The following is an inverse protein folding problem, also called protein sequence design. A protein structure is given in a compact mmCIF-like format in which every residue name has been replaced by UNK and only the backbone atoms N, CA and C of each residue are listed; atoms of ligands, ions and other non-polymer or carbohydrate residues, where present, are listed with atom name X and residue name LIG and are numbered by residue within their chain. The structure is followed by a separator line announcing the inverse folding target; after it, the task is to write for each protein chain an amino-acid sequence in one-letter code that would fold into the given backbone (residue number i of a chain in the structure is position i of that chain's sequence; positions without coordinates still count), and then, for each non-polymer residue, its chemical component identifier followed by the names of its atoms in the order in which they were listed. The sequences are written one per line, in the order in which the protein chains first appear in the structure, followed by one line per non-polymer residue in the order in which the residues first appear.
data_IF_124548816795
#
_entry.id   IF_124548816795
#
_cell.length_a   1.000
_cell.length_b   1.000
_cell.length_c   1.000
_cell.angle_alpha   90.00
_cell.angle_beta   90.00
_cell.angle_gamma   90.00
#
_symmetry.space_group_name_H-M   'P 1'
#
loop_
_entity.id
_entity.type
_entity.pdbx_description
1 polymer ?
#
# COMPACT_ATOMS: atom_id res chain seq x y z
N UNK A 1 64.83 22.70 43.50
CA UNK A 1 64.81 24.15 43.36
C UNK A 1 63.72 24.93 43.13
N UNK A 2 63.05 25.16 43.37
CA UNK A 2 61.63 26.36 43.27
C UNK A 2 62.47 27.91 42.22
N UNK A 3 61.54 28.40 42.14
CA UNK A 3 60.40 29.40 42.82
C UNK A 3 59.31 29.83 41.29
N UNK A 4 58.08 29.80 41.41
CA UNK A 4 57.66 31.10 42.26
C UNK A 4 57.19 31.77 41.06
N UNK A 5 56.59 32.37 40.87
CA UNK A 5 55.04 33.60 41.05
C UNK A 5 54.06 33.55 40.04
N UNK A 6 53.05 33.54 40.89
CA UNK A 6 51.81 34.18 41.24
C UNK A 6 51.32 35.31 40.04
N UNK A 7 50.08 35.20 40.06
CA UNK A 7 48.83 36.34 40.78
C UNK A 7 49.04 37.57 39.79
N UNK A 8 48.34 37.81 38.86
CA UNK A 8 47.04 39.45 39.21
C UNK A 8 45.49 39.10 37.73
N UNK A 9 44.95 38.81 38.73
CA UNK A 9 43.83 39.86 39.30
C UNK A 9 43.43 40.67 38.65
N UNK A 10 41.78 40.67 38.42
CA UNK A 10 41.03 41.46 38.13
C UNK A 10 40.34 41.95 36.73
N UNK A 11 39.27 41.58 36.64
CA UNK A 11 37.76 42.49 36.90
C UNK A 11 37.75 43.85 35.69
N UNK A 12 36.70 43.33 35.10
CA UNK A 12 35.58 44.63 34.75
C UNK A 12 34.34 43.56 34.00
N UNK A 13 33.56 43.16 34.01
CA UNK A 13 32.46 43.93 34.43
C UNK A 13 31.68 44.08 33.00
N UNK A 14 30.34 43.25 33.40
CA UNK A 14 28.89 44.10 33.01
C UNK A 14 28.72 44.75 31.85
N UNK A 15 28.45 43.42 30.81
CA UNK A 15 27.19 44.58 30.05
C UNK A 15 25.92 42.90 29.78
N UNK A 16 24.72 43.31 30.05
CA UNK A 16 23.56 42.33 29.49
C UNK A 16 23.41 42.36 28.05
N UNK A 17 23.08 41.36 27.72
CA UNK A 17 21.93 41.20 26.31
C UNK A 17 21.20 40.10 26.35
N UNK A 18 20.17 40.47 26.89
CA UNK A 18 19.30 39.94 26.75
C UNK A 18 19.19 38.89 25.60
N UNK A 19 19.82 37.74 24.86
CA UNK A 19 19.45 37.06 23.83
C UNK A 19 18.37 35.92 23.74
N UNK A 20 17.16 36.28 23.54
CA UNK A 20 15.58 34.91 23.24
C UNK A 20 16.41 34.10 22.79
N UNK A 21 16.29 33.19 23.60
CA UNK A 21 16.25 31.63 22.63
C UNK A 21 15.37 31.76 21.69
N UNK A 22 14.75 32.53 20.65
CA UNK A 22 13.65 31.83 19.75
C UNK A 22 14.20 29.91 19.53
N UNK A 23 13.61 29.31 20.50
CA UNK A 23 13.32 27.85 20.39
C UNK A 23 12.71 27.75 18.87
N UNK A 24 13.23 27.52 17.81
CA UNK A 24 12.55 26.69 16.48
C UNK A 24 12.36 25.94 16.85
N UNK A 25 10.83 25.01 16.64
CA UNK A 25 10.54 24.19 16.82
C UNK A 25 11.14 23.04 15.71
N UNK A 26 12.33 22.48 15.63
CA UNK A 26 12.04 21.64 14.26
C UNK A 26 11.19 20.74 14.55
N UNK A 27 9.64 21.68 13.95
CA UNK A 27 9.28 20.14 13.06
C UNK A 27 10.11 19.00 12.37
N UNK A 28 9.92 18.25 12.80
CA UNK A 28 10.24 17.02 12.63
C UNK A 28 9.59 16.25 11.35
N UNK A 29 9.17 16.83 10.08
CA UNK A 29 8.61 16.41 9.38
C UNK A 29 9.01 14.62 9.46
N UNK A 30 8.07 13.77 10.11
CA UNK A 30 7.90 12.32 9.74
C UNK A 30 8.21 11.87 8.34
N UNK A 31 9.24 12.11 7.76
CA UNK A 31 9.61 10.83 6.71
C UNK A 31 9.37 9.92 7.29
N UNK A 32 7.95 9.31 6.61
CA UNK A 32 8.24 7.30 6.95
C UNK A 32 9.23 7.21 6.41
N UNK A 33 10.18 6.59 6.89
CA UNK A 33 11.20 5.84 6.04
C UNK A 33 10.32 4.37 5.88
N UNK A 34 9.83 4.22 4.80
CA UNK A 34 9.46 2.70 4.11
C UNK A 34 9.97 2.17 4.47
N UNK A 35 10.14 1.34 5.73
CA UNK A 35 10.90 0.10 6.16
C UNK A 35 10.61 -0.60 5.12
N UNK A 36 11.61 -1.22 4.18
CA UNK A 36 11.01 -2.01 3.06
C UNK A 36 10.92 -3.22 3.27
N UNK A 37 11.20 -3.60 4.81
CA UNK A 37 10.93 -5.40 5.57
C UNK A 37 9.99 -5.37 6.52
N UNK A 38 8.96 -4.26 7.07
CA UNK A 38 7.88 -4.22 7.78
C UNK A 38 6.84 -4.58 7.33
N UNK A 39 6.24 -5.94 7.75
CA UNK A 39 5.07 -6.46 7.00
C UNK A 39 4.06 -5.35 7.56
N UNK A 40 3.21 -5.32 6.65
CA UNK A 40 2.07 -4.13 7.09
C UNK A 40 1.05 -4.96 8.34
N UNK A 41 0.72 -4.18 9.40
CA UNK A 41 0.04 -4.45 10.11
C UNK A 41 -1.56 -5.03 10.14
N UNK A 42 -1.88 -4.78 8.88
CA UNK A 42 -3.16 -5.09 8.55
C UNK A 42 -3.01 -6.20 6.86
N UNK A 43 -3.14 -7.55 6.38
CA UNK A 43 -3.14 -7.76 5.60
C UNK A 43 -4.73 -8.76 5.33
N UNK A 44 -5.16 -8.28 4.17
CA UNK A 44 -6.67 -9.02 3.62
C UNK A 44 -6.38 -9.14 2.46
N UNK A 45 -7.01 -10.40 1.79
CA UNK A 45 -7.63 -10.81 0.43
C UNK A 45 -9.01 -10.67 -0.05
N UNK A 46 -9.21 -10.27 -0.81
CA UNK A 46 -10.49 -9.72 -1.23
C UNK A 46 -10.99 -10.90 -2.34
N UNK A 47 -12.01 -11.86 -2.47
CA UNK A 47 -12.47 -12.39 -3.25
C UNK A 47 -13.25 -11.72 -4.55
N UNK A 48 -12.88 -12.12 -6.14
CA UNK A 48 -13.22 -11.11 -6.90
C UNK A 48 -13.91 -11.75 -8.28
N UNK A 49 -14.75 -12.72 -7.98
CA UNK A 49 -15.21 -13.62 -8.47
C UNK A 49 -16.79 -13.64 -9.31
N UNK A 50 -16.97 -12.67 -9.47
CA UNK A 50 -18.02 -11.89 -10.53
C UNK A 50 -17.93 -10.79 -11.06
N UNK A 51 -18.76 -10.35 -12.27
CA UNK A 51 -18.46 -9.15 -12.97
C UNK A 51 -20.14 -8.45 -13.35
N UNK A 52 -20.23 -8.47 -12.07
CA UNK A 52 -21.41 -7.99 -11.77
C UNK A 52 -20.84 -6.09 -11.63
N UNK A 53 -21.44 -4.87 -11.76
CA UNK A 53 -21.21 -3.99 -11.64
C UNK A 53 -21.30 -3.74 -10.36
N UNK A 54 -22.51 -3.31 -9.54
CA UNK A 54 -22.63 -3.59 -7.96
C UNK A 54 -21.69 -4.02 -7.28
N UNK A 55 -21.57 -5.27 -7.55
CA UNK A 55 -20.66 -6.47 -6.74
C UNK A 55 -19.09 -5.58 -6.78
N UNK A 56 -18.40 -5.40 -7.98
CA UNK A 56 -17.27 -4.67 -8.29
C UNK A 56 -17.11 -3.69 -7.47
N UNK A 57 -18.25 -2.62 -8.05
CA UNK A 57 -18.00 -1.78 -7.16
C UNK A 57 -17.84 -1.39 -5.76
N UNK A 58 -18.64 -2.52 -5.08
CA UNK A 58 -18.68 -2.94 -3.94
C UNK A 58 -17.43 -3.56 -3.34
N UNK A 59 -16.53 -4.48 -3.56
CA UNK A 59 -15.67 -4.71 -3.95
C UNK A 59 -14.47 -3.26 -3.75
N UNK A 60 -14.17 -2.52 -5.13
CA UNK A 60 -13.50 -1.60 -5.70
C UNK A 60 -13.94 -0.32 -4.21
N UNK A 61 -14.43 -0.43 -3.84
CA UNK A 61 -15.27 0.89 -2.31
C UNK A 61 -14.34 0.75 -1.06
N UNK A 62 -14.65 -0.55 -1.23
CA UNK A 62 -14.14 -1.49 0.45
C UNK A 62 -12.57 -1.38 0.56
N UNK A 63 -12.13 -1.70 -0.43
CA UNK A 63 -10.68 -1.44 -1.15
C UNK A 63 -10.42 -0.16 -1.10
N UNK A 64 -10.56 0.82 -1.40
CA UNK A 64 -10.43 2.46 -1.11
C UNK A 64 -10.42 2.86 -0.06
N UNK A 65 -11.39 2.37 1.26
CA UNK A 65 -12.14 2.50 2.24
C UNK A 65 -10.79 2.00 3.23
N UNK A 66 -10.00 1.05 2.78
CA UNK A 66 -9.04 0.45 3.85
C UNK A 66 -7.47 1.08 3.54
N UNK A 67 -7.51 1.55 2.03
CA UNK A 67 -5.97 2.08 1.72
C UNK A 67 -6.31 3.54 2.29
N UNK A 68 -7.91 4.43 2.31
CA UNK A 68 -7.76 5.80 2.97
C UNK A 68 -7.57 5.65 4.47
N UNK A 69 -7.86 4.81 5.27
CA UNK A 69 -8.09 4.39 6.62
C UNK A 69 -6.72 4.18 7.15
N UNK A 70 -5.81 3.19 6.50
CA UNK A 70 -4.87 2.60 6.42
C UNK A 70 -3.44 3.14 6.06
N UNK A 71 -3.45 3.76 4.89
CA UNK A 71 -2.54 4.24 3.77
C UNK A 71 -2.02 2.83 4.14
N UNK A 72 -0.29 2.53 4.25
CA UNK A 72 1.21 2.01 3.64
C UNK A 72 0.87 0.59 4.56
N UNK A 73 0.02 0.99 5.87
CA UNK A 73 -0.02 -0.28 7.18
C UNK A 73 -0.81 -0.91 6.73
N UNK A 74 -1.48 -1.84 5.04
CA UNK A 74 -2.75 -2.22 4.76
C UNK A 74 -2.00 -3.37 3.72
N UNK A 75 -1.87 -4.80 3.24
CA UNK A 75 -1.69 -4.86 2.18
C UNK A 75 -2.84 -5.80 1.70
N UNK A 76 -2.92 -5.32 0.67
CA UNK A 76 -5.01 -5.83 0.03
C UNK A 76 -3.96 -6.93 -1.22
N UNK A 77 -4.98 -7.59 -1.02
CA UNK A 77 -4.83 -8.38 -2.59
C UNK A 77 -6.05 -8.77 -2.78
N UNK A 78 -6.27 -8.70 -4.05
CA UNK A 78 -7.95 -8.50 -4.56
C UNK A 78 -7.54 -9.99 -6.03
N UNK A 79 -8.25 -11.11 -5.54
CA UNK A 79 -8.40 -12.44 -6.18
C UNK A 79 -9.64 -12.69 -7.34
N UNK A 80 -8.44 -12.04 -8.36
CA UNK A 80 -10.00 -11.93 -9.50
C UNK A 80 -9.79 -13.56 -10.28
N UNK A 81 -10.95 -14.53 -10.18
CA UNK A 81 -10.98 -15.95 -10.72
C UNK A 81 -12.38 -15.67 -11.41
N UNK A 82 -12.81 -16.87 -12.46
CA UNK A 82 -14.49 -17.11 -13.07
C UNK A 82 -14.67 -15.79 -13.23
N UNK A 83 -15.69 -15.27 -13.40
CA UNK A 83 -15.93 -14.01 -14.12
C UNK A 83 -15.53 -12.39 -13.59
N UNK A 84 -14.88 -12.67 -12.76
CA UNK A 84 -14.46 -11.77 -12.14
C UNK A 84 -12.90 -10.99 -12.59
N UNK A 85 -12.87 -11.73 -13.57
CA UNK A 85 -10.95 -11.90 -13.85
C UNK A 85 -11.26 -10.77 -15.30
N UNK A 86 -12.35 -10.80 -16.04
CA UNK A 86 -12.90 -9.48 -16.55
C UNK A 86 -12.89 -7.94 -16.17
N UNK A 87 -12.40 -7.70 -14.88
CA UNK A 87 -12.20 -6.63 -14.48
C UNK A 87 -10.83 -6.26 -15.02
N UNK A 88 -9.64 -7.19 -14.74
CA UNK A 88 -8.55 -6.94 -15.53
C UNK A 88 -8.10 -7.47 -16.51
N UNK A 89 -9.32 -7.66 -17.26
CA UNK A 89 -9.32 -8.16 -19.00
C UNK A 89 -8.92 -6.35 -20.08
N UNK A 90 -8.10 -6.75 -21.33
CA UNK A 90 -7.93 -5.82 -22.01
C UNK A 90 -8.06 -6.23 -23.57
N UNK A 91 -8.99 -6.28 -24.03
CA UNK A 91 -9.92 -5.71 -23.76
C UNK A 91 -10.84 -6.58 -22.65
N UNK A 92 -11.65 -6.32 -22.04
CA UNK A 92 -12.95 -7.11 -21.04
C UNK A 92 -13.43 -7.97 -22.04
N UNK A 93 -14.00 -9.37 -22.48
CA UNK A 93 -14.43 -9.99 -22.86
C UNK A 93 -16.17 -9.77 -22.27
N UNK A 94 -16.21 -9.59 -21.65
CA UNK A 94 -17.68 -9.24 -20.33
C UNK A 94 -17.89 -7.57 -20.18
N UNK A 95 -18.93 -7.37 -20.56
CA UNK A 95 -19.42 -5.64 -20.45
C UNK A 95 -18.78 -5.19 -18.53
N UNK A 96 -17.72 -4.81 -18.76
CA UNK A 96 -16.85 -4.42 -17.66
C UNK A 96 -16.94 -2.33 -17.71
N UNK A 97 -17.42 -2.01 -16.42
CA UNK A 97 -17.54 -0.36 -16.91
C UNK A 97 -15.69 -0.22 -16.94
N UNK A 98 -16.04 1.43 -17.23
CA UNK A 98 -14.49 1.76 -17.99
C UNK A 98 -14.12 2.49 -16.42
N UNK A 99 -14.63 3.18 -15.94
CA UNK A 99 -14.74 3.53 -14.24
C UNK A 99 -14.18 2.25 -13.50
N UNK A 100 -14.74 1.38 -13.40
CA UNK A 100 -14.12 0.33 -12.52
C UNK A 100 -13.00 -0.05 -12.10
N UNK A 101 -12.40 -0.27 -14.06
CA UNK A 101 -11.05 -0.67 -14.56
C UNK A 101 -10.44 0.67 -14.32
N UNK A 102 -10.84 1.64 -14.40
CA UNK A 102 -9.80 3.02 -13.84
C UNK A 102 -10.00 3.32 -12.73
N UNK A 103 -10.44 2.69 -11.89
CA UNK A 103 -10.50 2.53 -10.39
C UNK A 103 -9.91 1.49 -10.03
N UNK A 104 -9.84 0.51 -10.51
CA UNK A 104 -9.03 -0.52 -9.98
C UNK A 104 -7.39 -0.24 -10.77
N UNK A 105 -6.75 0.21 -11.55
CA UNK A 105 -5.70 0.83 -12.05
C UNK A 105 -5.39 1.78 -10.55
N UNK A 106 -5.66 2.89 -10.56
CA UNK A 106 -5.86 3.74 -9.66
C UNK A 106 -5.62 2.72 -8.31
N UNK A 107 -5.74 2.12 -7.71
CA UNK A 107 -5.77 1.23 -6.56
C UNK A 107 -4.53 0.48 -6.55
N UNK A 108 -4.34 0.10 -7.81
CA UNK A 108 -2.94 -0.42 -8.14
C UNK A 108 -1.45 0.32 -8.21
N UNK A 109 -1.90 1.24 -8.30
CA UNK A 109 -0.82 2.59 -8.18
C UNK A 109 -0.63 2.88 -6.43
N UNK A 110 -1.44 2.77 -5.85
CA UNK A 110 -1.80 2.99 -4.63
C UNK A 110 -1.18 1.53 -3.85
N UNK A 111 -0.88 0.51 -4.37
CA UNK A 111 -0.08 -0.50 -3.98
C UNK A 111 -1.17 -1.92 -3.55
N UNK A 112 -2.40 -1.99 -4.06
CA UNK A 112 -3.29 -2.93 -3.87
C UNK A 112 -2.52 -3.71 -5.08
N UNK A 113 -2.62 -5.02 -4.70
CA UNK A 113 -2.30 -6.60 -6.04
C UNK A 113 -3.57 -6.55 -6.15
N UNK A 114 -3.61 -7.02 -7.96
CA UNK A 114 -4.84 -7.69 -8.45
C UNK A 114 -3.74 -9.25 -8.94
N UNK A 115 -5.02 -9.99 -8.42
CA UNK A 115 -4.27 -11.33 -8.51
C UNK A 115 -5.00 -12.02 -9.69
N UNK A 116 -4.56 -12.67 -10.92
CA UNK A 116 -5.16 -13.08 -11.98
C UNK A 116 -5.69 -14.40 -12.32
N UNK A 117 -6.36 -15.28 -11.85
CA UNK A 117 -6.41 -16.83 -12.08
C UNK A 117 -5.60 -17.49 -13.32
N UNK A 118 -4.21 -17.94 -13.29
CA UNK A 118 -4.18 -18.81 -14.95
C UNK A 118 -5.24 -19.28 -15.21
N UNK A 119 -6.04 -20.63 -14.03
CA UNK A 119 -6.68 -21.36 -14.43
C UNK A 119 -8.09 -21.05 -15.61
N UNK A 120 -8.65 -19.67 -14.49
CA UNK A 120 -9.76 -19.35 -15.64
C UNK A 120 -9.27 -18.92 -16.65
N UNK A 121 -8.20 -18.28 -16.88
CA UNK A 121 -6.96 -17.80 -18.06
C UNK A 121 -7.21 -18.74 -19.51
N UNK A 122 -7.14 -19.93 -18.70
CA UNK A 122 -6.63 -20.94 -19.54
C UNK A 122 -7.94 -21.60 -19.91
N UNK A 123 -8.87 -21.48 -19.22
CA UNK A 123 -10.39 -21.81 -19.82
C UNK A 123 -11.28 -20.79 -20.76
N UNK A 124 -10.57 -19.13 -20.67
CA UNK A 124 -10.90 -18.12 -21.47
C UNK A 124 -10.02 -18.52 -23.12
N UNK A 125 -9.03 -19.12 -23.36
CA UNK A 125 -7.83 -18.95 -23.63
C UNK A 125 -7.05 -17.81 -23.98
N UNK A 126 -7.01 -17.20 -22.90
CA UNK A 126 -6.06 -15.66 -22.39
C UNK A 126 -4.88 -15.73 -22.30
N UNK A 127 -4.05 -15.04 -22.83
CA UNK A 127 -2.34 -14.88 -22.44
C UNK A 127 -2.46 -13.77 -21.95
N UNK A 128 -0.86 -13.45 -20.98
CA UNK A 128 -0.99 -12.66 -20.24
C UNK A 128 -1.24 -11.13 -21.39
N UNK A 129 -1.10 -11.27 -22.49
CA UNK A 129 -1.54 -9.99 -23.54
C UNK A 129 -2.86 -9.41 -23.07
N UNK A 130 -4.13 -10.76 -22.56
CA UNK A 130 -4.93 -10.02 -22.77
C UNK A 130 -5.93 -9.32 -21.24
N UNK A 131 -4.58 -9.28 -20.44
CA UNK A 131 -4.37 -8.33 -19.32
C UNK A 131 -4.48 -6.94 -19.34
N UNK A 132 -4.38 -6.30 -18.06
CA UNK A 132 -4.11 -4.90 -18.05
C UNK A 132 -2.91 -5.34 -17.02
N UNK A 133 -1.69 -3.94 -17.57
CA UNK A 133 -0.02 -4.27 -17.08
C UNK A 133 -0.42 -4.49 -15.67
N UNK A 134 -1.03 -3.87 -14.46
CA UNK A 134 -0.94 -4.11 -13.24
C UNK A 134 -1.65 -5.48 -12.53
N UNK A 135 -1.80 -6.42 -13.83
CA UNK A 135 -2.56 -7.53 -13.23
C UNK A 135 -1.41 -8.61 -12.80
N UNK A 136 -1.36 -9.58 -11.55
CA UNK A 136 -0.43 -10.17 -11.41
C UNK A 136 -0.72 -11.60 -11.66
N UNK A 137 0.27 -12.58 -12.60
CA UNK A 137 -0.55 -14.14 -12.68
C UNK A 137 -0.61 -15.08 -11.31
N UNK A 138 -1.46 -15.97 -11.50
CA UNK A 138 -1.40 -16.99 -9.98
C UNK A 138 -1.43 -17.92 -10.45
N UNK A 139 -0.95 -19.47 -10.48
CA UNK A 139 -1.63 -20.42 -11.26
C UNK A 139 -3.04 -20.93 -10.71
N UNK A 140 -3.92 -20.52 -9.77
CA UNK A 140 -4.57 -21.18 -9.53
C UNK A 140 -5.51 -19.98 -8.12
N UNK A 141 -6.31 -19.16 -8.76
CA UNK A 141 -6.74 -18.45 -8.07
C UNK A 141 -7.10 -18.36 -6.23
N UNK A 142 -8.31 -19.81 -6.14
CA UNK A 142 -8.39 -20.40 -4.89
C UNK A 142 -7.15 -20.36 -4.26
N UNK A 143 -6.22 -21.47 -4.81
CA UNK A 143 -5.20 -21.81 -3.71
C UNK A 143 -4.08 -20.75 -3.61
N UNK A 144 -4.15 -18.92 -4.18
CA UNK A 144 -3.45 -18.25 -4.01
C UNK A 144 -4.37 -17.45 -2.43
N UNK A 145 -5.62 -17.75 -2.42
CA UNK A 145 -6.55 -17.26 -1.77
C UNK A 145 -6.23 -17.91 -0.22
N UNK A 146 -6.18 -19.09 -0.33
CA UNK A 146 -5.87 -20.08 0.45
C UNK A 146 -4.29 -19.99 1.18
N UNK A 147 -3.51 -20.16 0.48
CA UNK A 147 -2.07 -19.58 1.06
C UNK A 147 -1.64 -18.26 1.65
N UNK A 148 -2.44 -17.50 0.86
CA UNK A 148 -2.58 -15.79 1.63
C UNK A 148 -3.14 -16.17 2.73
N UNK A 149 -4.35 -16.79 3.55
CA UNK A 149 -4.93 -17.12 4.53
C UNK A 149 -3.91 -17.77 5.44
N UNK A 150 -3.20 -18.76 4.83
CA UNK A 150 -1.85 -19.17 5.34
C UNK A 150 -1.09 -18.44 6.29
N UNK A 151 -0.91 -17.23 5.24
CA UNK A 151 -0.09 -16.33 5.84
C UNK A 151 -0.38 -15.49 6.57
N UNK A 152 -1.30 -15.69 7.10
CA UNK A 152 -2.06 -14.19 7.99
C UNK A 152 -3.29 -13.56 7.45
N UNK A 153 -3.28 -13.51 6.31
CA UNK A 153 -4.21 -12.51 5.65
C UNK A 153 -5.55 -12.71 6.14
N UNK A 154 -6.22 -11.79 5.96
CA UNK A 154 -7.76 -11.65 6.56
C UNK A 154 -8.63 -12.17 5.10
N UNK A 155 -9.70 -12.55 5.26
CA UNK A 155 -10.64 -13.15 3.68
C UNK A 155 -11.68 -12.80 4.06
N UNK A 156 -12.04 -11.89 2.95
CA UNK A 156 -13.62 -11.01 2.86
C UNK A 156 -13.86 -11.22 1.30
N UNK A 157 -15.23 -12.01 1.41
CA UNK A 157 -16.32 -12.26 -0.26
C UNK A 157 -17.51 -11.59 0.17
N UNK A 158 -18.01 -11.01 -0.76
CA UNK A 158 -18.69 -10.21 -1.00
C UNK A 158 -20.32 -11.06 -1.65
#
# INVERSE_FOLDING_TARGET
MQPIDTMRRRLFAWLGATGGLLAAGASRAHHTDTHFDDRSEHQIVYQCNKADHEYLSHVLFSVGELIRKHGDNVEIVVACFGPGIHLLGDPPERPIAKELQERAGSLAAYGVKFHACGNTMNTLGWTAENLVEHAVIVPIGVEDIMLLQEKGFSYMSW
#
